data_IF_623510852931
#
_entry.id   IF_623510852931
#
_cell.length_a   1.000
_cell.length_b   1.000
_cell.length_c   1.000
_cell.angle_alpha   90.00
_cell.angle_beta   90.00
_cell.angle_gamma   90.00
#
_symmetry.space_group_name_H-M   'P 1'
#
loop_
_entity.id
_entity.type
_entity.pdbx_description
1 polymer ?
#
# COMPACT_ATOMS: atom_id res chain seq x y z
N UNK A 1 -21.56 9.66 -8.42
CA UNK A 1 -20.98 8.25 -9.00
C UNK A 1 -19.43 8.27 -8.32
N UNK A 2 -19.23 6.92 -8.17
CA UNK A 2 -17.75 6.23 -7.66
C UNK A 2 -16.78 6.51 -8.48
N UNK A 3 -16.04 6.90 -8.73
CA UNK A 3 -14.81 7.04 -9.60
C UNK A 3 -13.69 6.48 -8.94
N UNK A 4 -12.75 5.79 -10.01
CA UNK A 4 -11.27 5.14 -9.42
C UNK A 4 -10.67 6.53 -10.24
N UNK A 5 -10.44 7.54 -9.41
CA UNK A 5 -9.37 8.43 -10.12
C UNK A 5 -8.17 8.21 -10.11
N UNK A 6 -7.74 7.50 -11.00
CA UNK A 6 -6.56 6.64 -11.54
C UNK A 6 -6.34 7.18 -12.86
N UNK A 7 -4.58 7.66 -13.17
CA UNK A 7 -4.29 7.33 -14.75
C UNK A 7 -2.90 7.58 -14.66
N UNK A 8 -2.39 7.41 -15.79
CA UNK A 8 -0.92 7.05 -16.35
C UNK A 8 -0.16 8.95 -15.53
N UNK A 9 0.76 9.13 -15.43
CA UNK A 9 1.75 10.17 -14.59
C UNK A 9 1.00 10.91 -13.48
N UNK A 10 -0.24 10.41 -12.61
CA UNK A 10 -0.87 11.09 -11.64
C UNK A 10 0.13 10.72 -10.52
N UNK A 11 0.19 11.70 -9.65
CA UNK A 11 0.65 11.86 -8.32
C UNK A 11 0.04 11.50 -7.18
N UNK A 12 0.02 10.56 -6.61
CA UNK A 12 -0.43 9.84 -5.39
C UNK A 12 -0.11 10.34 -3.83
N UNK A 13 -0.88 10.43 -2.88
CA UNK A 13 -0.30 10.06 -1.67
C UNK A 13 0.40 9.65 -1.17
N UNK A 14 1.12 9.98 -0.39
CA UNK A 14 2.47 8.81 0.05
C UNK A 14 1.92 8.16 1.47
N UNK A 15 0.76 8.79 2.17
CA UNK A 15 -0.34 8.22 3.71
C UNK A 15 -1.30 7.92 3.26
N UNK A 16 -2.19 8.23 2.33
CA UNK A 16 -3.71 7.75 2.35
C UNK A 16 -3.61 6.57 1.56
N UNK A 17 -2.68 6.55 0.13
CA UNK A 17 -2.90 5.16 -0.81
C UNK A 17 -2.28 4.43 -0.78
N UNK A 18 -2.59 3.33 -0.99
CA UNK A 18 -1.69 2.07 -0.52
C UNK A 18 -0.60 1.98 -1.52
N UNK A 19 -0.49 2.56 -2.70
CA UNK A 19 0.57 2.38 -3.21
C UNK A 19 1.89 3.39 -2.16
N UNK A 20 1.18 4.45 -2.07
CA UNK A 20 2.38 5.71 -1.16
C UNK A 20 2.93 4.88 -0.02
N UNK A 21 1.55 4.34 0.81
CA UNK A 21 2.24 3.42 2.01
C UNK A 21 3.27 2.46 1.61
N UNK A 22 3.21 1.45 0.66
CA UNK A 22 3.86 0.86 0.47
C UNK A 22 5.11 1.84 0.01
N UNK A 23 5.58 2.15 -1.13
CA UNK A 23 6.52 2.40 -1.24
C UNK A 23 7.22 2.76 0.34
N UNK A 24 6.34 3.96 1.15
CA UNK A 24 6.84 4.60 2.07
C UNK A 24 7.52 3.60 3.01
N UNK A 25 6.91 2.76 3.63
CA UNK A 25 7.34 1.38 4.46
C UNK A 25 8.47 0.61 4.25
N UNK A 26 8.77 0.48 2.59
CA UNK A 26 10.07 -0.46 2.48
C UNK A 26 11.15 0.87 2.48
N UNK A 27 11.40 1.77 2.65
CA UNK A 27 12.08 2.69 2.87
C UNK A 27 13.06 2.77 4.20
N UNK A 28 14.38 3.11 4.27
CA UNK A 28 14.98 2.46 5.57
C UNK A 28 14.48 3.76 7.01
N UNK A 29 14.34 3.23 8.00
CA UNK A 29 13.73 3.47 9.31
C UNK A 29 13.75 5.03 9.43
N UNK A 30 14.70 5.71 9.50
CA UNK A 30 15.63 7.27 9.06
C UNK A 30 14.71 7.78 8.30
N UNK A 31 15.04 7.35 6.99
CA UNK A 31 14.26 8.15 6.05
C UNK A 31 12.71 7.84 5.90
N UNK A 32 11.68 7.26 6.45
CA UNK A 32 11.04 7.00 6.66
C UNK A 32 10.06 8.29 7.53
N UNK A 33 10.86 8.39 9.03
CA UNK A 33 10.72 9.56 9.91
C UNK A 33 11.44 10.43 9.55
N UNK A 34 11.80 10.33 8.48
CA UNK A 34 12.17 11.81 7.96
C UNK A 34 11.27 12.75 6.81
N UNK A 35 10.60 11.86 6.07
CA UNK A 35 9.44 11.87 4.97
C UNK A 35 8.34 12.17 5.62
N UNK A 36 8.05 11.19 6.60
CA UNK A 36 6.83 11.48 7.81
C UNK A 36 6.55 12.55 8.59
N UNK A 37 7.88 13.17 9.09
CA UNK A 37 7.61 14.51 9.64
C UNK A 37 7.76 15.64 8.57
N UNK A 38 7.90 15.27 7.52
CA UNK A 38 7.77 16.93 6.70
C UNK A 38 6.11 16.58 5.94
N UNK A 39 5.42 15.72 5.84
CA UNK A 39 4.20 15.23 5.43
C UNK A 39 3.27 15.99 6.10
N UNK A 40 2.51 16.96 5.33
CA UNK A 40 1.18 17.65 5.70
C UNK A 40 0.53 16.62 5.59
N UNK A 41 -0.45 15.79 6.85
CA UNK A 41 -1.50 15.17 7.12
C UNK A 41 -2.64 15.34 6.91
N UNK A 42 -3.10 16.15 5.88
CA UNK A 42 -4.60 16.34 5.64
C UNK A 42 -5.50 15.33 5.92
N UNK A 43 -6.53 15.54 6.28
CA UNK A 43 -8.08 14.68 6.63
C UNK A 43 -8.41 14.51 5.38
N UNK A 44 -8.30 13.76 4.29
CA UNK A 44 -9.15 13.63 3.45
C UNK A 44 -10.50 13.19 3.47
N UNK A 45 -10.62 12.14 4.28
CA UNK A 45 -11.46 11.60 4.61
C UNK A 45 -11.59 11.24 6.36
N UNK A 46 -12.54 10.81 6.95
CA UNK A 46 -12.65 10.70 8.44
C UNK A 46 -11.98 9.18 8.66
N UNK A 47 -11.47 8.41 7.79
CA UNK A 47 -10.57 7.56 8.44
C UNK A 47 -9.28 7.47 7.87
N UNK A 48 -8.88 9.00 7.37
CA UNK A 48 -7.20 9.02 6.63
C UNK A 48 -6.68 8.91 7.88
N UNK A 49 -5.26 8.78 7.99
CA UNK A 49 -4.19 8.61 9.30
C UNK A 49 -3.77 10.56 9.22
N UNK A 50 -4.00 10.79 10.00
CA UNK A 50 -3.51 12.28 10.48
C UNK A 50 -2.40 12.50 11.58
N UNK A 51 -1.99 11.76 11.92
CA UNK A 51 -1.06 11.58 13.27
C UNK A 51 0.56 10.67 12.69
N UNK A 52 1.83 11.28 12.48
CA UNK A 52 3.03 10.72 12.34
C UNK A 52 3.14 9.76 13.48
N UNK A 53 2.70 9.71 14.44
CA UNK A 53 2.94 8.40 15.26
C UNK A 53 2.47 7.05 14.98
N UNK A 54 0.84 7.47 14.62
CA UNK A 54 0.19 6.13 14.20
C UNK A 54 0.49 5.89 12.27
N UNK A 55 0.82 6.66 11.62
CA UNK A 55 1.67 6.50 10.40
C UNK A 55 2.68 5.35 10.44
N UNK A 56 3.38 5.87 11.31
CA UNK A 56 5.10 4.61 11.36
C UNK A 56 4.11 3.55 11.73
N UNK A 57 3.66 3.19 12.89
CA UNK A 57 3.09 2.29 13.51
C UNK A 57 2.48 1.26 11.97
N UNK A 58 1.95 2.46 11.87
CA UNK A 58 0.90 1.41 10.33
C UNK A 58 2.23 0.98 9.33
N UNK A 59 2.83 1.83 9.17
CA UNK A 59 4.05 1.26 7.91
C UNK A 59 4.90 0.43 8.75
N UNK A 60 5.10 0.21 9.89
CA UNK A 60 5.64 -1.33 10.24
C UNK A 60 4.71 -2.28 10.02
N UNK A 61 3.76 -2.14 10.09
CA UNK A 61 2.72 -3.10 9.71
C UNK A 61 2.31 -3.76 8.57
N UNK A 62 2.30 -2.71 7.86
CA UNK A 62 2.29 -2.79 6.47
C UNK A 62 3.67 -3.77 6.08
N UNK A 63 5.46 -3.61 6.55
CA UNK A 63 6.11 -3.85 5.92
C UNK A 63 6.21 -5.52 6.89
N UNK A 64 5.38 -5.84 7.76
CA UNK A 64 5.73 -7.09 8.25
C UNK A 64 4.62 -8.25 7.74
N UNK A 65 3.33 -7.41 7.42
CA UNK A 65 2.32 -8.27 6.85
C UNK A 65 2.61 -8.30 4.81
N UNK A 66 3.18 -7.42 3.83
CA UNK A 66 4.08 -7.44 2.75
C UNK A 66 2.95 -6.69 1.94
N UNK A 67 1.58 -6.14 2.64
CA UNK A 67 0.81 -5.19 2.06
C UNK A 67 0.03 -4.34 2.68
N UNK A 68 -0.14 -3.08 2.01
CA UNK A 68 -1.25 -2.08 2.62
C UNK A 68 -2.50 -2.86 1.69
N UNK A 69 -2.96 -1.47 3.17
CA UNK A 69 -4.39 -1.47 3.02
C UNK A 69 -4.80 0.73 2.58
N UNK A 70 -5.49 0.72 1.67
CA UNK A 70 -5.90 2.51 1.74
C UNK A 70 -7.37 1.65 2.18
N UNK A 71 -8.27 1.77 2.99
CA UNK A 71 -9.31 1.57 3.46
C UNK A 71 -9.94 2.77 4.07
N UNK A 72 -10.86 3.11 2.56
CA UNK A 72 -11.27 4.73 2.48
C UNK A 72 -10.51 5.92 3.31
N UNK A 73 -9.42 5.68 2.70
CA UNK A 73 -8.37 7.05 3.58
C UNK A 73 -8.34 8.08 2.50
N UNK A 74 -8.22 7.83 1.02
CA UNK A 74 -8.02 8.63 0.09
C UNK A 74 -9.53 8.88 -0.51
N UNK A 75 -10.14 8.33 -0.56
CA UNK A 75 -11.79 8.55 -0.83
C UNK A 75 -12.66 7.39 -0.39
N UNK A 76 -14.13 8.02 0.12
CA UNK A 76 -14.75 6.76 0.72
C UNK A 76 -15.55 6.26 -0.31
N UNK A 77 -15.82 5.22 -0.19
CA UNK A 77 -16.55 4.25 -0.69
C UNK A 77 -15.45 2.97 -1.79
N UNK A 78 -13.90 3.59 -1.49
CA UNK A 78 -12.89 3.00 -1.97
C UNK A 78 -11.91 2.40 -0.92
N UNK A 79 -11.70 1.02 -1.59
CA UNK A 79 -10.55 0.37 -0.85
C UNK A 79 -9.48 -0.03 -1.82
N UNK A 80 -8.10 0.35 -1.43
CA UNK A 80 -7.01 0.07 -2.22
C UNK A 80 -6.20 -0.80 -1.41
N UNK A 81 -5.80 -2.29 -2.08
CA UNK A 81 -4.78 -3.23 -1.83
C UNK A 81 -3.49 -3.05 -2.47
N UNK A 82 -2.42 -2.76 -1.92
CA UNK A 82 -1.12 -2.95 -2.44
C UNK A 82 0.00 -3.44 -2.40
N UNK A 83 1.03 -3.97 -2.76
CA UNK A 83 2.54 -4.74 -2.56
C UNK A 83 3.29 -4.26 -2.87
N UNK A 84 4.35 -4.30 -2.47
CA UNK A 84 5.57 -3.76 -3.27
C UNK A 84 5.97 -4.59 -4.10
N UNK A 85 7.07 -4.51 -5.29
CA UNK A 85 7.70 -5.21 -6.23
C UNK A 85 9.36 -4.47 -5.99
N UNK A 86 9.77 -5.83 -5.74
CA UNK A 86 11.12 -5.94 -5.53
C UNK A 86 12.12 -5.84 -6.90
N UNK A 87 12.92 -4.95 -6.65
CA UNK A 87 14.20 -4.62 -7.53
C UNK A 87 15.38 -6.01 -7.31
N UNK A 88 16.28 -6.15 -8.47
CA UNK A 88 17.24 -6.98 -8.63
C UNK A 88 17.93 -6.97 -7.75
N UNK A 89 18.11 -5.31 -7.08
CA UNK A 89 19.11 -5.70 -5.59
C UNK A 89 18.28 -5.24 -4.27
N UNK A 90 17.08 -5.37 -4.30
CA UNK A 90 16.21 -6.00 -3.63
C UNK A 90 15.51 -4.81 -2.57
N UNK A 91 15.82 -3.53 -3.60
CA UNK A 91 14.79 -2.62 -2.94
C UNK A 91 13.85 -2.40 -3.74
N UNK A 92 12.53 -1.67 -2.90
CA UNK A 92 10.99 -1.55 -3.49
C UNK A 92 11.30 0.08 -3.86
N UNK A 93 11.23 0.14 -5.07
CA UNK A 93 11.12 1.54 -6.00
C UNK A 93 9.73 1.50 -6.71
N UNK A 94 8.51 0.64 -6.49
CA UNK A 94 7.40 0.31 -7.36
C UNK A 94 6.33 -0.91 -6.44
N UNK A 95 5.29 -0.22 -6.73
CA UNK A 95 4.61 -1.02 -6.01
C UNK A 95 2.96 -1.64 -7.03
N UNK A 96 2.52 -2.51 -7.13
CA UNK A 96 1.48 -2.64 -7.91
C UNK A 96 0.25 -2.98 -6.91
N UNK A 97 -1.15 -2.55 -6.88
CA UNK A 97 -2.30 -2.32 -6.28
C UNK A 97 -3.79 -3.11 -6.92
N UNK A 98 -4.34 -3.12 -6.30
CA UNK A 98 -5.75 -3.49 -6.72
C UNK A 98 -6.98 -2.56 -5.68
N UNK A 99 -7.50 -1.75 -7.01
CA UNK A 99 -8.65 -0.48 -6.32
C UNK A 99 -9.73 -0.99 -6.85
N UNK A 100 -10.87 -0.47 -5.87
CA UNK A 100 -12.42 -0.62 -6.30
C UNK A 100 -13.25 -0.77 -5.05
N UNK A 101 -14.46 -0.22 -5.45
CA UNK A 101 -15.49 -0.43 -4.68
C UNK A 101 -15.89 -1.11 -3.47
N UNK A 102 -16.23 -0.04 -2.20
CA UNK A 102 -16.12 -1.06 -1.17
C UNK A 102 -17.51 -2.27 -1.43
N UNK A 103 -18.42 -1.94 -2.37
CA UNK A 103 -18.99 -3.54 -2.91
C UNK A 103 -18.44 -4.78 -3.37
N UNK A 104 -17.26 -4.61 -4.03
CA UNK A 104 -16.51 -5.50 -4.72
C UNK A 104 -15.23 -5.81 -4.05
N UNK A 105 -14.81 -4.74 -2.79
CA UNK A 105 -13.98 -5.54 -1.91
C UNK A 105 -14.06 -4.92 -0.78
N UNK A 106 -15.41 -6.16 -0.42
CA UNK A 106 -15.55 -6.23 1.31
C UNK A 106 -14.99 -7.56 1.91
N UNK A 107 -14.88 -7.55 3.10
CA UNK A 107 -13.99 -8.17 3.82
C UNK A 107 -14.16 -9.73 3.23
N UNK A 108 -15.44 -10.40 2.91
CA UNK A 108 -14.96 -11.44 2.38
C UNK A 108 -14.38 -11.89 1.07
N UNK A 109 -13.65 -10.41 0.38
CA UNK A 109 -12.88 -11.02 -1.37
C UNK A 109 -11.70 -10.63 -0.83
N UNK A 110 -11.49 -9.96 0.20
CA UNK A 110 -10.16 -9.55 0.36
C UNK A 110 -8.75 -10.31 0.65
N UNK A 111 -9.44 -12.02 1.27
CA UNK A 111 -8.37 -12.62 1.48
C UNK A 111 -7.49 -13.76 -0.20
N UNK A 112 -8.77 -13.43 -1.29
CA UNK A 112 -9.26 -13.81 -2.93
C UNK A 112 -8.32 -13.03 -3.06
N UNK A 113 -8.46 -11.55 -2.79
CA UNK A 113 -7.94 -10.36 -3.97
C UNK A 113 -6.21 -10.41 -3.54
N UNK A 114 -6.06 -10.60 -2.48
CA UNK A 114 -4.75 -10.59 -1.45
C UNK A 114 -3.98 -11.46 -1.92
N UNK A 115 -4.49 -13.08 -2.24
CA UNK A 115 -3.81 -13.84 -3.48
C UNK A 115 -3.21 -13.67 -4.50
N UNK A 116 -4.02 -12.77 -5.12
CA UNK A 116 -4.06 -12.77 -6.88
C UNK A 116 -3.33 -11.42 -6.90
N UNK A 117 -3.15 -10.46 -6.08
CA UNK A 117 -2.35 -9.16 -6.09
C UNK A 117 -0.74 -9.60 -5.64
N UNK A 118 -0.60 -11.31 -4.93
CA UNK A 118 0.04 -11.48 -4.46
C UNK A 118 1.55 -11.96 -5.25
N UNK A 119 0.36 -13.05 -6.44
CA UNK A 119 1.15 -13.27 -7.70
C UNK A 119 1.51 -12.64 -8.58
N UNK A 120 0.81 -11.52 -8.67
CA UNK A 120 1.02 -10.30 -9.39
C UNK A 120 2.16 -9.58 -9.45
N UNK A 121 2.59 -9.25 -7.86
CA UNK A 121 3.55 -8.61 -7.28
C UNK A 121 4.70 -9.62 -7.42
N UNK A 122 4.77 -10.96 -7.34
CA UNK A 122 6.13 -11.87 -7.78
C UNK A 122 5.96 -12.10 -8.86
N UNK A 123 5.40 -12.46 -9.80
CA UNK A 123 5.35 -12.51 -11.59
C UNK A 123 5.79 -11.08 -11.61
N UNK A 124 5.77 -9.68 -11.61
CA UNK A 124 6.86 -8.69 -11.91
C UNK A 124 7.80 -8.45 -11.26
N UNK A 125 8.17 -9.01 -9.69
CA UNK A 125 9.30 -9.06 -9.38
C UNK A 125 10.24 -9.69 -9.86
N UNK A 126 10.01 -10.87 -10.52
CA UNK A 126 10.76 -11.77 -11.18
C UNK A 126 10.98 -11.10 -12.71
N UNK A 127 10.11 -10.62 -12.79
CA UNK A 127 10.30 -10.19 -14.23
C UNK A 127 11.29 -9.02 -14.42
N UNK A 128 11.66 -8.12 -13.50
CA UNK A 128 12.83 -7.60 -13.54
C UNK A 128 13.71 -8.01 -12.52
N UNK A 129 14.12 -9.42 -12.53
CA UNK A 129 15.32 -10.13 -12.18
C UNK A 129 15.13 -10.19 -10.66
N UNK A 130 14.32 -9.52 -9.78
CA UNK A 130 14.42 -9.42 -8.23
C UNK A 130 14.02 -10.53 -7.64
N UNK A 131 13.75 -10.42 -6.16
CA UNK A 131 13.11 -11.95 -5.41
C UNK A 131 12.19 -11.31 -4.76
N UNK A 132 11.44 -12.12 -4.60
CA UNK A 132 10.27 -11.87 -3.66
C UNK A 132 10.65 -12.73 -2.25
N UNK A 133 10.30 -11.58 -1.05
CA UNK A 133 10.56 -12.25 0.09
C UNK A 133 9.76 -13.80 0.31
N UNK A 134 10.20 -14.74 1.24
CA UNK A 134 9.43 -15.79 1.43
C UNK A 134 8.49 -15.58 2.37
N UNK A 135 8.52 -15.09 3.39
CA UNK A 135 7.62 -14.70 4.79
C UNK A 135 7.14 -13.90 4.80
N UNK A 136 5.85 -13.55 4.85
CA UNK A 136 5.14 -12.17 5.58
C UNK A 136 4.14 -12.99 6.43
N UNK A 137 3.90 -12.21 7.54
CA UNK A 137 2.80 -12.38 8.68
C UNK A 137 1.31 -12.30 8.06
N UNK A 138 0.83 -13.77 7.95
CA UNK A 138 -0.83 -13.47 7.32
C UNK A 138 -1.72 -13.11 8.77
N UNK A 139 -1.83 -11.79 8.90
CA UNK A 139 -3.01 -11.43 9.80
C UNK A 139 -3.71 -11.53 9.02
N UNK A 140 -5.44 -12.06 9.63
CA UNK A 140 -6.44 -12.01 8.97
C UNK A 140 -7.21 -10.82 8.87
N UNK A 141 -6.89 -9.86 7.64
CA UNK A 141 -8.06 -9.04 8.04
C UNK A 141 -9.50 -8.54 8.24
#
# INVERSE_FOLDING_TARGET
ALQINSWEGKRISLYSSGIGKTLLAWQPLEEQKNIVSRLHLEPITVHTITSSDVLLNHLADIRRQGCAMDNEEDGLGIRCMAMPVFSVDGHVTAAVSISGPLLQMGDASLPGLRAELRKAARGITSALGGSYPGTFEDKQL
#
